data_IF_657166671935
#
_entry.id   IF_657166671935
#
_cell.length_a   1.000
_cell.length_b   1.000
_cell.length_c   1.000
_cell.angle_alpha   90.00
_cell.angle_beta   90.00
_cell.angle_gamma   90.00
#
_symmetry.space_group_name_H-M   'P 1'
#
loop_
_entity.id
_entity.type
_entity.pdbx_description
1 polymer ?
#
# COMPACT_ATOMS: atom_id res chain seq x y z
N UNK A 1 4.10 6.02 21.35
CA UNK A 1 5.35 5.60 20.02
C UNK A 1 5.20 4.24 20.71
N UNK A 2 4.98 2.79 19.36
CA UNK A 2 5.19 2.21 19.35
C UNK A 2 6.37 1.71 18.70
N UNK A 3 7.54 0.70 19.75
CA UNK A 3 8.47 0.64 19.66
C UNK A 3 8.86 -0.11 18.51
N UNK A 4 10.27 -0.50 17.81
CA UNK A 4 10.52 -1.12 16.97
C UNK A 4 10.57 -2.27 17.43
N UNK A 5 10.06 -3.72 16.89
CA UNK A 5 10.80 -4.90 17.27
C UNK A 5 11.09 -5.92 15.97
N UNK A 6 12.52 -6.22 16.66
CA UNK A 6 13.20 -6.99 14.97
C UNK A 6 12.97 -8.05 15.26
N UNK A 7 11.67 -9.15 16.03
CA UNK A 7 11.24 -10.00 14.90
C UNK A 7 9.73 -10.08 14.43
N UNK A 8 8.98 -8.79 14.83
CA UNK A 8 7.96 -9.05 13.84
C UNK A 8 7.89 -7.54 12.90
N UNK A 9 8.78 -6.62 13.07
CA UNK A 9 8.60 -5.51 11.91
C UNK A 9 9.86 -5.61 11.07
N UNK A 10 9.68 -5.19 9.74
CA UNK A 10 10.82 -4.94 8.67
C UNK A 10 10.73 -3.66 8.57
N UNK A 11 12.62 -3.23 8.76
CA UNK A 11 12.38 -1.74 7.99
C UNK A 11 13.18 -1.83 6.63
N UNK A 12 13.11 -1.16 6.04
CA UNK A 12 13.78 -0.70 4.33
C UNK A 12 13.98 0.82 4.67
N UNK A 13 15.67 0.92 4.30
CA UNK A 13 15.79 2.12 3.92
C UNK A 13 16.39 2.07 2.41
N UNK A 14 16.17 3.22 1.73
CA UNK A 14 16.78 3.67 0.30
C UNK A 14 17.21 5.11 0.73
N UNK A 15 18.50 5.32 -0.12
CA UNK A 15 18.16 6.88 -0.95
C UNK A 15 18.06 6.69 -2.48
N UNK A 16 17.13 7.45 -2.88
CA UNK A 16 16.49 7.93 -4.17
C UNK A 16 16.82 9.33 -4.32
N UNK A 17 17.23 9.28 -5.50
CA UNK A 17 17.91 10.50 -6.22
C UNK A 17 16.46 11.16 -6.95
N UNK A 18 15.58 11.94 -6.08
CA UNK A 18 14.57 12.65 -6.51
C UNK A 18 13.81 14.00 -4.99
N UNK A 19 13.14 14.26 -5.25
CA UNK A 19 12.46 15.12 -4.70
C UNK A 19 11.72 14.49 -3.60
N UNK A 20 11.15 14.91 -2.25
CA UNK A 20 10.31 14.36 -1.43
C UNK A 20 8.90 14.80 -1.96
N UNK A 21 8.28 15.50 -2.86
CA UNK A 21 7.29 15.70 -3.36
C UNK A 21 7.33 15.16 -4.47
N UNK A 22 7.81 14.56 -5.55
CA UNK A 22 8.23 13.65 -6.24
C UNK A 22 8.12 12.02 -5.90
N UNK A 23 8.34 12.24 -4.74
CA UNK A 23 8.15 10.66 -3.96
C UNK A 23 6.55 10.60 -3.70
N UNK A 24 6.46 11.65 -3.32
CA UNK A 24 4.62 11.77 -2.58
C UNK A 24 3.53 11.77 -3.42
N UNK A 25 3.96 12.15 -4.86
CA UNK A 25 3.00 11.89 -5.84
C UNK A 25 3.09 10.77 -6.29
N UNK A 26 4.23 9.69 -6.09
CA UNK A 26 4.21 8.24 -6.44
C UNK A 26 3.43 7.36 -5.89
N UNK A 27 3.26 8.11 -4.71
CA UNK A 27 2.00 7.22 -3.64
C UNK A 27 0.57 7.30 -4.47
N UNK A 28 0.53 9.11 -4.05
CA UNK A 28 -0.85 9.47 -4.11
C UNK A 28 -1.61 9.43 -5.85
N UNK A 29 -0.74 9.35 -6.82
CA UNK A 29 -1.43 9.65 -8.02
C UNK A 29 -1.56 8.05 -8.95
N UNK A 30 -2.62 7.54 -8.68
CA UNK A 30 -2.87 5.98 -9.06
C UNK A 30 -2.39 5.64 -10.35
N UNK A 31 -1.73 6.63 -11.75
CA UNK A 31 -1.25 6.28 -12.81
C UNK A 31 0.52 6.28 -12.65
N UNK A 32 0.66 7.04 -11.64
CA UNK A 32 2.34 6.87 -11.22
C UNK A 32 2.47 5.41 -10.09
N UNK A 33 1.40 5.08 -9.50
CA UNK A 33 1.33 4.37 -8.63
C UNK A 33 1.69 2.67 -9.28
N UNK A 34 0.53 2.78 -9.93
CA UNK A 34 0.79 1.55 -10.85
C UNK A 34 2.14 1.40 -11.29
N UNK A 35 2.56 2.15 -11.64
CA UNK A 35 4.17 1.52 -12.55
C UNK A 35 5.61 1.04 -11.90
N UNK A 36 5.30 1.26 -10.08
CA UNK A 36 6.53 1.17 -9.36
C UNK A 36 6.17 -0.03 -8.07
N UNK A 37 4.78 0.02 -7.62
CA UNK A 37 4.57 -0.40 -6.16
C UNK A 37 4.34 -2.28 -6.48
N UNK A 38 4.34 -2.89 -7.62
CA UNK A 38 4.35 -4.27 -7.47
C UNK A 38 5.56 -4.92 -8.21
N UNK A 39 6.41 -5.93 -7.92
CA UNK A 39 7.12 -6.64 -8.69
C UNK A 39 6.41 -7.35 -10.35
N UNK A 40 7.86 -7.54 -11.06
CA UNK A 40 7.36 -8.13 -12.49
C UNK A 40 6.31 -9.00 -12.57
N UNK A 41 5.45 -9.28 -13.33
CA UNK A 41 4.33 -10.00 -13.82
C UNK A 41 2.83 -9.88 -12.40
N UNK A 42 3.56 -8.81 -11.32
CA UNK A 42 2.14 -8.56 -10.81
C UNK A 42 1.86 -7.05 -11.14
N UNK A 43 0.21 -6.96 -11.51
CA UNK A 43 -0.31 -5.73 -11.94
C UNK A 43 -1.18 -5.32 -11.07
N UNK A 44 -1.35 -3.89 -10.77
CA UNK A 44 -2.02 -3.24 -9.91
C UNK A 44 -3.50 -2.82 -10.89
N UNK A 45 -4.76 -3.39 -10.90
CA UNK A 45 -5.78 -3.40 -11.49
C UNK A 45 -6.43 -1.59 -11.23
N UNK A 46 -6.69 -1.82 -9.99
CA UNK A 46 -7.38 -0.81 -9.24
C UNK A 46 -6.53 0.00 -8.31
N UNK A 47 -6.72 1.19 -7.55
CA UNK A 47 -6.12 1.79 -6.70
C UNK A 47 -6.65 3.10 -6.19
N UNK A 48 -6.94 3.52 -5.00
CA UNK A 48 -7.17 4.68 -3.81
C UNK A 48 -6.85 4.32 -3.43
N UNK A 49 -5.55 6.07 -3.24
CA UNK A 49 -4.72 6.29 -1.89
C UNK A 49 -4.97 7.87 -1.82
N UNK A 50 -6.04 8.04 -1.07
CA UNK A 50 -6.37 9.21 -0.73
C UNK A 50 -5.63 9.89 0.71
N UNK A 51 -4.14 10.20 0.32
CA UNK A 51 -2.86 10.44 1.56
C UNK A 51 -3.21 11.55 2.57
N UNK A 52 -4.05 11.47 3.03
CA UNK A 52 -4.88 12.45 4.23
C UNK A 52 -4.88 11.65 5.22
N UNK A 53 -4.55 11.68 7.03
CA UNK A 53 -5.77 11.55 7.94
C UNK A 53 -6.67 10.77 8.18
N UNK A 54 -6.92 10.02 8.30
CA UNK A 54 -8.39 9.03 8.01
C UNK A 54 -8.92 8.69 6.29
N UNK A 55 -7.80 9.24 5.47
CA UNK A 55 -7.97 8.48 4.22
C UNK A 55 -8.00 7.43 3.34
N UNK A 56 -8.90 6.76 2.81
CA UNK A 56 -8.71 5.23 2.12
C UNK A 56 -7.81 5.10 1.43
N UNK A 57 -7.15 3.86 2.16
CA UNK A 57 -5.86 2.86 1.21
C UNK A 57 -6.47 1.83 0.47
N UNK A 58 -6.72 1.64 -0.74
CA UNK A 58 -7.23 0.49 -1.45
C UNK A 58 -6.51 -0.22 -2.68
N UNK A 59 -6.25 -1.16 -2.95
CA UNK A 59 -5.30 -1.23 -3.95
C UNK A 59 -5.68 -3.13 -4.59
N UNK A 60 -6.37 -3.20 -5.77
CA UNK A 60 -6.17 -4.36 -6.22
C UNK A 60 -4.90 -4.78 -7.04
N UNK A 61 -4.40 -6.27 -6.69
CA UNK A 61 -3.29 -6.95 -7.26
C UNK A 61 -3.65 -8.17 -7.90
N UNK A 62 -3.15 -8.03 -9.23
CA UNK A 62 -3.58 -9.50 -9.70
C UNK A 62 -2.15 -10.08 -10.06
N UNK A 63 -2.58 -11.19 -9.84
CA UNK A 63 -1.64 -12.00 -9.64
C UNK A 63 -1.03 -12.61 -10.87
N UNK A 64 0.02 -13.35 -11.30
CA UNK A 64 0.38 -13.71 -12.32
C UNK A 64 -0.37 -14.91 -13.48
N UNK A 65 -1.21 -15.50 -11.77
CA UNK A 65 -2.11 -17.02 -12.60
C UNK A 65 -3.62 -16.13 -13.04
N UNK A 66 -4.06 -14.92 -12.66
CA UNK A 66 -5.09 -13.97 -12.68
C UNK A 66 -5.80 -13.93 -11.12
N UNK A 67 -5.39 -14.35 -10.31
CA UNK A 67 -6.21 -14.29 -8.93
C UNK A 67 -6.22 -12.87 -8.56
N UNK A 68 -7.17 -12.25 -8.23
CA UNK A 68 -7.33 -10.93 -7.85
C UNK A 68 -7.11 -10.50 -6.36
N UNK A 69 -6.18 -9.70 -5.86
CA UNK A 69 -6.01 -9.81 -4.27
C UNK A 69 -6.34 -8.46 -3.60
N UNK A 70 -7.50 -8.17 -3.52
CA UNK A 70 -7.45 -6.97 -2.98
C UNK A 70 -6.82 -6.55 -1.28
N UNK A 71 -6.79 -5.28 -1.23
CA UNK A 71 -6.42 -5.02 0.17
C UNK A 71 -6.95 -3.65 0.34
N UNK A 72 -7.84 -3.63 1.63
CA UNK A 72 -8.15 -2.43 2.30
C UNK A 72 -7.45 -1.52 3.55
N UNK A 73 -7.41 -0.25 3.56
CA UNK A 73 -6.94 -0.05 4.90
C UNK A 73 -7.35 1.56 4.77
N UNK A 74 -6.71 2.33 5.81
CA UNK A 74 -6.67 3.38 5.75
C UNK A 74 -5.10 4.08 6.15
N UNK A 75 -4.79 5.51 5.85
CA UNK A 75 -4.29 6.30 6.39
C UNK A 75 -3.97 6.98 7.60
N UNK A 76 -3.13 6.52 8.62
CA UNK A 76 -3.71 6.74 10.05
C UNK A 76 -2.76 8.25 10.72
N UNK A 77 -1.54 8.84 9.55
CA UNK A 77 -0.84 10.15 9.74
C UNK A 77 -0.74 10.27 8.21
N UNK A 78 -0.63 11.69 7.78
CA UNK A 78 -0.23 11.96 6.42
C UNK A 78 0.22 13.41 6.70
N UNK A 79 1.32 13.50 6.86
CA UNK A 79 2.17 15.23 6.72
C UNK A 79 3.11 14.89 5.26
N UNK A 80 2.70 16.29 4.48
CA UNK A 80 3.09 16.34 3.43
C UNK A 80 4.44 17.09 3.18
N UNK A 81 5.29 16.70 2.63
CA UNK A 81 5.79 15.49 1.58
C UNK A 81 6.82 14.80 2.36
N UNK A 82 6.38 15.28 3.86
CA UNK A 82 7.54 13.94 4.50
C UNK A 82 7.28 12.86 5.12
N UNK A 83 6.38 12.26 5.75
CA UNK A 83 5.83 11.40 6.01
C UNK A 83 4.38 10.83 6.07
N UNK A 84 4.19 9.04 6.16
CA UNK A 84 3.07 8.96 5.79
C UNK A 84 2.57 7.29 7.13
N UNK A 85 1.68 7.19 7.53
CA UNK A 85 1.60 5.53 7.67
C UNK A 85 0.06 5.06 7.33
N UNK A 86 0.34 4.01 6.79
CA UNK A 86 -0.92 3.20 6.70
C UNK A 86 -1.48 1.64 7.41
N UNK A 87 -2.38 1.57 7.76
CA UNK A 87 -3.18 0.60 8.54
C UNK A 87 -3.42 -0.39 7.28
N UNK A 88 -3.34 -1.02 7.00
CA UNK A 88 -3.69 -2.34 5.77
C UNK A 88 -4.12 -3.66 6.54
N UNK A 89 -5.47 -3.97 6.24
CA UNK A 89 -6.10 -5.27 6.33
C UNK A 89 -5.94 -6.04 5.27
N UNK A 90 -4.56 -7.07 5.12
CA UNK A 90 -4.36 -8.72 4.64
C UNK A 90 -5.50 -9.21 4.52
N UNK A 91 -6.19 -9.71 3.46
CA UNK A 91 -6.96 -10.91 3.67
C UNK A 91 -6.49 -12.39 4.02
N UNK A 92 -7.14 -13.15 4.50
CA UNK A 92 -6.38 -14.04 5.58
C UNK A 92 -5.76 -15.14 4.01
N UNK A 93 -4.23 -15.21 4.54
CA UNK A 93 -3.62 -16.13 3.33
C UNK A 93 -3.85 -17.81 3.56
N UNK A 94 -5.26 -18.14 2.72
CA UNK A 94 -5.36 -19.77 2.79
C UNK A 94 -6.96 -19.85 3.03
N UNK A 95 -7.57 -18.83 3.34
CA UNK A 95 -9.32 -19.33 3.26
C UNK A 95 -10.47 -18.34 2.98
N UNK A 96 -11.00 -19.31 2.06
CA UNK A 96 -12.21 -18.67 1.53
C UNK A 96 -13.39 -17.64 2.26
N UNK A 97 -13.55 -17.02 1.86
CA UNK A 97 -14.54 -16.21 2.77
C UNK A 97 -15.89 -17.26 2.94
N UNK A 98 -16.11 -17.36 3.90
CA UNK A 98 -17.40 -18.01 4.43
C UNK A 98 -18.32 -16.71 4.31
N UNK A 99 -18.83 -16.52 3.01
CA UNK A 99 -20.44 -15.76 3.28
C UNK A 99 -21.16 -16.17 4.16
N UNK A 100 -21.25 -15.55 5.36
CA UNK A 100 -22.56 -15.87 6.39
C UNK A 100 -23.71 -15.39 5.53
N UNK A 101 -24.47 -16.64 4.94
CA UNK A 101 -26.07 -16.37 4.51
C UNK A 101 -27.02 -15.81 5.63
#
# INVERSE_FOLDING_TARGET
>A
MTTFDPERDLRIEQFIKASPETIWRCWQEPELFKQWFTPPGVEVTEVVNDVRSGGRAYVVMKLPDGTLMPSEGCFLHAEYPTCWSTGMRLPPIGGQERTLS
#
